data_IF_779850351788
#
_entry.id   IF_779850351788
#
_cell.length_a   1.000
_cell.length_b   1.000
_cell.length_c   1.000
_cell.angle_alpha   90.00
_cell.angle_beta   90.00
_cell.angle_gamma   90.00
#
_symmetry.space_group_name_H-M   'P 1'
#
loop_
_entity.id
_entity.type
_entity.pdbx_description
1 polymer ?
#
# COMPACT_ATOMS: atom_id res chain seq x y z
N UNK A 1 7.75 4.51 6.14
CA UNK A 1 6.52 3.34 6.76
C UNK A 1 5.04 4.38 6.56
N UNK A 2 4.06 3.84 5.37
CA UNK A 2 2.89 4.79 5.23
C UNK A 2 1.70 3.27 5.15
N UNK A 3 1.00 3.29 6.08
CA UNK A 3 -0.39 2.32 6.39
C UNK A 3 0.47 0.92 6.63
N UNK A 4 0.36 -0.24 5.59
CA UNK A 4 0.98 -1.25 5.86
C UNK A 4 2.30 -1.65 4.83
N UNK A 5 2.53 -0.41 4.42
CA UNK A 5 4.03 -0.37 3.43
C UNK A 5 5.28 -0.09 4.16
N UNK A 6 6.09 -0.88 4.02
CA UNK A 6 7.44 -0.48 4.56
C UNK A 6 8.42 -0.12 3.24
N UNK A 7 9.07 0.61 3.17
CA UNK A 7 9.98 0.71 2.01
C UNK A 7 11.24 2.15 2.53
N UNK A 8 11.65 2.71 1.61
CA UNK A 8 12.63 3.29 1.88
C UNK A 8 13.22 4.42 1.34
N UNK A 9 11.80 4.76 -0.16
CA UNK A 9 11.53 5.75 -0.70
C UNK A 9 10.01 6.33 -0.71
N UNK A 10 9.43 7.15 -1.38
CA UNK A 10 8.16 7.30 -1.57
C UNK A 10 7.89 6.58 -2.99
N UNK A 11 8.44 6.73 -3.99
CA UNK A 11 8.15 5.84 -5.24
C UNK A 11 7.97 4.07 -4.93
N UNK A 12 8.93 3.92 -4.23
CA UNK A 12 8.71 2.47 -3.72
C UNK A 12 7.13 1.86 -3.28
N UNK A 13 6.76 2.86 -2.28
CA UNK A 13 5.36 3.07 -1.26
C UNK A 13 4.12 3.16 -2.46
N UNK A 14 4.46 4.18 -3.47
CA UNK A 14 3.50 4.20 -4.89
C UNK A 14 3.02 2.91 -5.57
N UNK A 15 4.51 2.43 -5.94
CA UNK A 15 4.47 0.97 -6.39
C UNK A 15 3.65 -0.34 -5.75
N UNK A 16 4.24 -0.30 -4.66
CA UNK A 16 3.55 -1.23 -3.19
C UNK A 16 2.02 -0.76 -3.60
N UNK A 17 1.75 0.47 -3.08
CA UNK A 17 0.26 1.07 -3.38
C UNK A 17 -0.41 0.29 -4.98
N UNK A 18 0.02 0.77 -5.74
CA UNK A 18 -0.55 0.52 -7.13
C UNK A 18 -0.21 -1.14 -7.11
N UNK A 19 0.50 -1.85 -7.18
CA UNK A 19 0.66 -3.24 -6.75
C UNK A 19 -0.41 -4.08 -5.92
N UNK A 20 -0.73 -3.13 -4.51
CA UNK A 20 -2.01 -3.94 -3.59
C UNK A 20 -3.32 -3.58 -4.39
N UNK A 21 -3.37 -2.50 -5.03
CA UNK A 21 -4.55 -2.20 -5.29
C UNK A 21 -5.16 -2.73 -6.90
N UNK A 22 -4.19 -3.01 -7.28
CA UNK A 22 -3.88 -4.63 -9.02
C UNK A 22 -4.55 -5.44 -8.37
N UNK A 23 -4.30 -6.31 -7.13
CA UNK A 23 -4.46 -7.08 -6.27
C UNK A 23 -3.72 -8.19 -6.42
N UNK A 24 -2.39 -7.38 -7.20
CA UNK A 24 -1.21 -8.21 -7.54
C UNK A 24 -0.57 -9.44 -6.41
N UNK A 25 -0.83 -9.01 -5.53
CA UNK A 25 -0.39 -10.24 -3.66
C UNK A 25 -1.73 -11.38 -3.88
N UNK A 26 -1.12 -12.94 -3.52
CA UNK A 26 -2.18 -13.40 -3.27
C UNK A 26 -3.68 -12.79 -2.39
N UNK A 27 -4.67 -13.72 -2.81
CA UNK A 27 -5.69 -13.49 -2.34
C UNK A 27 -5.57 -14.22 -0.72
N UNK A 28 -6.22 -13.81 0.40
CA UNK A 28 -6.18 -14.10 1.44
C UNK A 28 -8.04 -13.86 2.02
N UNK A 29 -8.09 -16.02 1.97
CA UNK A 29 -9.26 -16.11 2.57
C UNK A 29 -9.48 -15.43 4.08
N UNK A 30 -10.81 -14.05 4.06
CA UNK A 30 -10.93 -13.31 5.32
C UNK A 30 -12.15 -13.72 5.82
N UNK A 31 -12.54 -13.67 6.38
CA UNK A 31 -14.14 -13.21 7.10
C UNK A 31 -14.57 -12.17 7.72
N UNK A 32 -14.23 -10.90 7.14
CA UNK A 32 -14.28 -9.70 7.85
C UNK A 32 -14.47 -8.46 6.45
N UNK A 33 -14.65 -8.94 5.14
CA UNK A 33 -14.94 -8.47 4.29
C UNK A 33 -14.44 -8.27 2.87
N UNK A 34 -13.05 -9.01 2.47
CA UNK A 34 -12.51 -9.18 1.38
C UNK A 34 -11.38 -7.89 1.56
N UNK A 35 -11.05 -7.88 -0.12
CA UNK A 35 -9.51 -6.61 -0.46
C UNK A 35 -10.06 -5.57 0.22
N UNK A 36 -9.31 -4.87 1.07
CA UNK A 36 -9.25 -3.57 1.40
C UNK A 36 -8.50 -2.70 0.78
N UNK A 37 -9.35 -1.89 -0.54
CA UNK A 37 -8.07 -0.97 -1.11
C UNK A 37 -7.27 0.08 -0.29
N UNK A 38 -5.43 -0.15 -0.65
CA UNK A 38 -5.09 1.21 -0.41
C UNK A 38 -5.43 2.38 -0.65
N UNK A 39 -5.42 3.82 0.72
CA UNK A 39 -5.68 5.28 0.59
C UNK A 39 -5.13 5.58 -0.52
N UNK A 40 -5.61 6.99 -0.96
CA UNK A 40 -4.62 7.90 -1.90
C UNK A 40 -3.97 8.55 -0.94
N UNK A 41 -2.62 8.24 -1.67
CA UNK A 41 -1.07 8.77 -1.39
C UNK A 41 -1.18 10.26 -1.13
N UNK A 42 -0.67 10.95 0.21
CA UNK A 42 -0.75 12.48 0.63
C UNK A 42 0.51 13.14 -0.42
N UNK A 43 0.07 14.29 -0.82
CA UNK A 43 0.54 14.85 -1.94
C UNK A 43 1.74 15.47 -0.90
N UNK A 44 2.37 14.94 0.20
CA UNK A 44 3.93 15.10 0.95
C UNK A 44 4.21 14.56 0.99
N UNK A 45 5.45 14.69 -0.03
CA UNK A 45 7.10 13.55 0.11
C UNK A 45 7.25 12.69 1.30
N UNK A 46 6.67 11.64 1.74
CA UNK A 46 7.26 10.86 3.00
C UNK A 46 8.57 10.72 3.26
N UNK A 47 9.32 11.34 4.25
CA UNK A 47 10.42 11.17 4.86
C UNK A 47 10.83 10.09 5.35
N UNK A 48 11.67 8.83 5.53
CA UNK A 48 12.48 8.35 6.44
C UNK A 48 12.96 9.02 7.79
N UNK A 49 12.28 9.29 8.54
CA UNK A 49 12.98 9.46 10.06
C UNK A 49 13.40 8.47 11.31
#
# INVERSE_FOLDING_TARGET
MWWNFIARTHEEIEEMRMDWNLHTYPPIADRVGGWIPAPEMPNVTLTAR
#
